data_IF_862426518106
#
_entry.id   IF_862426518106
#
_cell.length_a   1.000
_cell.length_b   1.000
_cell.length_c   1.000
_cell.angle_alpha   90.00
_cell.angle_beta   90.00
_cell.angle_gamma   90.00
#
_symmetry.space_group_name_H-M   'P 1'
#
loop_
_entity.id
_entity.type
_entity.pdbx_description
1 polymer ?
#
# COMPACT_ATOMS: atom_id res chain seq x y z
N UNK A 1 -9.52 -23.43 4.08
CA UNK A 1 -8.91 -22.01 3.06
C UNK A 1 -7.67 -22.07 3.84
N UNK A 2 -6.77 -21.34 2.73
CA UNK A 2 -5.38 -21.57 2.75
C UNK A 2 -4.99 -19.87 3.16
N UNK A 3 -3.94 -19.04 3.63
CA UNK A 3 -3.81 -18.01 3.10
C UNK A 3 -2.96 -18.11 2.21
N UNK A 4 -2.80 -16.36 1.31
CA UNK A 4 -2.65 -16.65 0.19
C UNK A 4 -1.42 -15.53 0.29
N UNK A 5 -0.68 -14.80 1.32
CA UNK A 5 -0.43 -13.61 1.06
C UNK A 5 0.31 -13.41 -0.03
N UNK A 6 1.10 -13.85 -0.88
CA UNK A 6 1.68 -13.92 -1.98
C UNK A 6 0.71 -13.31 -3.31
N UNK A 7 -0.53 -14.47 -3.37
CA UNK A 7 -1.31 -14.03 -4.22
C UNK A 7 -2.37 -12.35 -4.09
N UNK A 8 -1.87 -12.14 -2.86
CA UNK A 8 -2.76 -10.90 -2.45
C UNK A 8 -1.75 -9.52 -2.99
N UNK A 9 -0.41 -9.78 -2.59
CA UNK A 9 0.88 -8.80 -2.67
C UNK A 9 1.44 -9.03 -3.81
N UNK A 10 2.44 -10.07 -3.82
CA UNK A 10 3.50 -10.36 -5.27
C UNK A 10 2.57 -10.28 -6.40
N UNK A 11 2.16 -11.88 -6.51
CA UNK A 11 1.65 -12.21 -8.04
C UNK A 11 0.65 -11.23 -8.38
N UNK A 12 0.05 -10.23 -7.65
CA UNK A 12 -0.92 -9.30 -7.89
C UNK A 12 0.02 -8.41 -8.61
N UNK A 13 0.73 -8.02 -8.15
CA UNK A 13 1.79 -6.94 -8.34
C UNK A 13 2.45 -7.29 -9.57
N UNK A 14 3.32 -8.26 -10.04
CA UNK A 14 3.79 -8.95 -11.04
C UNK A 14 2.76 -8.67 -12.25
N UNK A 15 1.67 -9.14 -11.90
CA UNK A 15 0.52 -9.53 -13.51
C UNK A 15 0.01 -7.44 -13.53
N UNK A 16 -0.24 -7.15 -12.82
CA UNK A 16 -0.36 -5.77 -13.00
C UNK A 16 0.58 -4.84 -13.34
N UNK A 17 2.20 -4.85 -13.34
CA UNK A 17 2.93 -4.06 -13.94
C UNK A 17 3.12 -4.68 -14.99
N UNK A 18 3.01 -5.99 -15.37
CA UNK A 18 2.60 -6.42 -16.95
C UNK A 18 2.38 -5.54 -18.21
N UNK A 19 0.81 -5.76 -17.35
CA UNK A 19 0.00 -4.70 -17.97
C UNK A 19 0.14 -3.24 -17.78
N UNK A 20 0.72 -2.74 -16.93
CA UNK A 20 1.09 -1.21 -17.50
C UNK A 20 2.13 -1.03 -18.09
N UNK A 21 3.02 -2.05 -18.15
CA UNK A 21 4.41 -1.99 -18.98
C UNK A 21 3.53 -2.09 -20.13
N UNK A 22 2.90 -2.40 -20.52
CA UNK A 22 1.81 -2.65 -22.10
C UNK A 22 1.20 -1.60 -22.81
N UNK A 23 0.75 -1.18 -22.03
CA UNK A 23 -0.50 -0.03 -21.72
C UNK A 23 0.14 1.61 -21.67
N UNK A 24 1.85 1.56 -20.88
CA UNK A 24 2.21 3.12 -20.44
C UNK A 24 4.11 3.14 -21.06
N UNK A 25 4.14 4.15 -21.35
CA UNK A 25 5.54 4.39 -22.04
C UNK A 25 6.51 4.97 -20.69
N UNK A 26 6.28 4.60 -19.24
CA UNK A 26 7.00 4.21 -18.20
C UNK A 26 8.03 3.11 -18.48
N UNK A 27 9.23 3.58 -17.94
CA UNK A 27 10.22 2.28 -18.14
C UNK A 27 10.61 1.83 -16.74
N UNK A 28 10.18 0.60 -16.44
CA UNK A 28 10.21 -0.17 -15.38
C UNK A 28 11.19 -0.85 -14.82
N UNK A 29 12.48 -0.66 -15.75
CA UNK A 29 13.76 -1.08 -15.75
C UNK A 29 14.73 -0.07 -15.45
N UNK A 30 14.31 0.78 -15.60
CA UNK A 30 15.21 2.16 -14.97
C UNK A 30 14.95 2.35 -13.17
N UNK A 31 16.44 3.09 -12.87
CA UNK A 31 16.56 4.10 -11.86
C UNK A 31 15.12 4.96 -11.49
N UNK A 32 15.10 5.51 -10.58
CA UNK A 32 14.75 6.73 -10.20
C UNK A 32 15.12 7.96 -9.03
N UNK A 33 14.77 8.59 -8.56
CA UNK A 33 15.07 9.73 -8.16
C UNK A 33 14.08 10.23 -7.50
N UNK A 34 13.83 10.25 -6.04
CA UNK A 34 12.53 10.56 -5.35
C UNK A 34 13.65 11.96 -4.35
N UNK A 35 12.93 12.93 -4.46
CA UNK A 35 13.45 13.94 -3.33
C UNK A 35 15.09 13.90 -3.33
N UNK A 36 15.01 13.92 -3.97
CA UNK A 36 17.30 13.83 -4.38
C UNK A 36 17.55 12.56 -3.89
N UNK A 37 17.39 11.42 -3.46
CA UNK A 37 17.39 10.18 -3.17
C UNK A 37 17.77 9.02 -4.37
N UNK A 38 18.38 8.96 -4.54
CA UNK A 38 18.28 7.59 -5.87
C UNK A 38 17.69 6.61 -5.70
N UNK A 39 16.72 5.84 -6.40
CA UNK A 39 16.51 4.25 -5.98
C UNK A 39 16.66 3.39 -6.79
N UNK A 40 16.66 2.41 -6.90
CA UNK A 40 16.58 1.13 -7.83
C UNK A 40 15.21 1.08 -8.70
N UNK A 41 15.51 0.67 -9.92
CA UNK A 41 14.00 0.48 -10.67
C UNK A 41 12.86 -0.27 -9.91
N UNK A 42 11.70 0.26 -10.49
CA UNK A 42 10.59 -0.26 -9.75
C UNK A 42 10.29 -1.99 -10.01
N UNK A 43 11.11 -2.77 -10.64
CA UNK A 43 11.22 -3.82 -10.90
C UNK A 43 12.06 -4.43 -9.58
N UNK A 44 12.99 -3.79 -9.63
CA UNK A 44 14.11 -4.58 -8.55
C UNK A 44 12.94 -3.74 -7.39
N UNK A 45 12.90 -2.37 -6.98
CA UNK A 45 12.31 -2.06 -5.76
C UNK A 45 11.18 -3.45 -5.41
N UNK A 46 10.17 -3.91 -6.41
CA UNK A 46 9.03 -5.04 -6.29
C UNK A 46 9.57 -6.24 -5.70
N UNK A 47 10.91 -6.37 -6.44
CA UNK A 47 11.62 -7.86 -6.25
C UNK A 47 11.91 -8.08 -4.34
N UNK A 48 12.40 -6.64 -4.16
CA UNK A 48 13.78 -6.55 -2.66
C UNK A 48 12.53 -6.54 -1.91
N UNK A 49 11.29 -5.87 -2.18
CA UNK A 49 10.57 -5.96 -0.80
C UNK A 49 9.51 -6.85 -0.39
N UNK A 50 9.39 -7.84 -2.27
CA UNK A 50 8.49 -9.02 -1.97
C UNK A 50 8.87 -10.00 -0.86
N UNK A 51 10.56 -9.92 -0.74
CA UNK A 51 11.26 -10.81 0.56
C UNK A 51 10.83 -10.59 1.85
N UNK A 52 10.50 -8.86 2.45
CA UNK A 52 9.84 -8.44 3.61
C UNK A 52 8.47 -9.05 3.77
N UNK A 53 7.61 -9.69 3.00
CA UNK A 53 6.42 -10.00 3.45
C UNK A 53 6.50 -11.09 4.49
N UNK A 54 5.43 -11.10 5.19
CA UNK A 54 5.41 -12.51 5.95
C UNK A 54 5.35 -13.66 4.59
N UNK A 55 5.80 -14.81 5.71
CA UNK A 55 5.04 -16.09 4.44
C UNK A 55 3.56 -16.27 5.22
N UNK A 56 3.16 -16.58 4.19
CA UNK A 56 1.51 -16.99 4.66
C UNK A 56 1.69 -18.34 5.64
N UNK A 57 0.85 -17.88 6.49
CA UNK A 57 0.30 -19.02 7.48
C UNK A 57 -1.16 -18.97 7.48
N UNK A 58 -1.66 -20.27 8.59
CA UNK A 58 -2.83 -20.36 8.39
C UNK A 58 -3.26 -19.58 10.17
N UNK A 59 -2.23 -19.67 10.70
CA UNK A 59 -2.62 -18.83 12.06
C UNK A 59 -3.32 -17.44 11.87
N UNK A 60 -3.64 -16.54 11.25
CA UNK A 60 -3.72 -15.70 10.56
C UNK A 60 -5.42 -15.50 10.00
N UNK A 61 -5.94 -16.99 9.54
CA UNK A 61 -6.80 -16.67 9.04
C UNK A 61 -8.25 -16.27 9.92
N UNK A 62 -8.99 -15.19 9.74
CA UNK A 62 -9.83 -14.59 10.14
C UNK A 62 -10.96 -14.18 9.07
N UNK A 63 -12.52 -13.69 9.85
CA UNK A 63 -13.28 -13.00 8.80
C UNK A 63 -12.54 -11.72 8.89
N UNK A 64 -12.71 -11.00 7.40
CA UNK A 64 -11.51 -10.35 6.40
C UNK A 64 -12.38 -9.25 6.16
N UNK A 65 -12.53 -7.97 5.94
CA UNK A 65 -13.00 -6.96 5.14
C UNK A 65 -12.37 -6.48 3.99
N UNK A 66 -11.08 -7.06 3.42
CA UNK A 66 -10.89 -7.18 2.36
C UNK A 66 -10.55 -5.36 1.44
N UNK A 67 -11.27 -4.50 2.28
CA UNK A 67 -10.59 -2.86 1.94
C UNK A 67 -10.71 -2.27 2.99
N UNK A 68 -10.06 -2.46 3.95
CA UNK A 68 -10.03 -1.84 5.56
C UNK A 68 -9.14 -0.68 5.74
N UNK A 69 -9.41 0.25 4.53
CA UNK A 69 -8.84 1.71 4.62
C UNK A 69 -9.70 2.60 5.28
N UNK A 70 -9.02 3.71 5.97
CA UNK A 70 -9.98 4.71 6.57
C UNK A 70 -11.17 5.01 5.52
N UNK A 71 -11.16 5.33 4.46
CA UNK A 71 -12.03 5.84 4.02
C UNK A 71 -13.65 5.01 3.52
N UNK A 72 -13.23 3.46 4.38
CA UNK A 72 -14.32 2.74 4.60
C UNK A 72 -14.57 2.26 6.16
N UNK A 73 -14.07 3.50 7.37
CA UNK A 73 -14.46 3.36 8.63
C UNK A 73 -14.89 4.57 8.82
N UNK A 74 -16.11 4.53 8.93
CA UNK A 74 -16.89 5.62 10.09
C UNK A 74 -16.94 6.09 11.64
N UNK A 75 -16.75 6.84 12.31
CA UNK A 75 -16.84 7.12 13.40
C UNK A 75 -18.00 7.75 14.01
N UNK A 76 -19.24 7.26 15.13
CA UNK A 76 -19.91 7.84 15.35
C UNK A 76 -20.09 8.09 16.55
N UNK A 77 -20.02 10.09 16.67
CA UNK A 77 -19.41 10.87 17.95
C UNK A 77 -20.63 10.62 18.78
N UNK A 78 -21.98 9.71 18.70
CA UNK A 78 -22.92 10.18 19.85
C UNK A 78 -22.98 8.53 20.46
N UNK A 79 -22.62 7.77 19.42
CA UNK A 79 -22.40 6.49 20.16
C UNK A 79 -21.11 6.29 20.43
N UNK A 80 -20.26 6.69 20.36
CA UNK A 80 -18.73 6.73 20.41
C UNK A 80 -18.20 5.08 19.93
N UNK A 81 -18.41 4.89 18.56
CA UNK A 81 -18.95 3.47 18.09
C UNK A 81 -17.55 3.53 16.86
N UNK A 82 -17.62 2.63 16.42
CA UNK A 82 -16.95 2.93 15.21
C UNK A 82 -17.37 1.68 14.08
N UNK A 83 -18.13 2.20 12.69
CA UNK A 83 -18.86 1.00 11.76
C UNK A 83 -17.76 1.07 10.41
N UNK A 84 -17.87 -0.29 10.01
CA UNK A 84 -17.39 -0.06 8.67
C UNK A 84 -17.98 -0.43 7.72
N UNK A 85 -17.75 0.16 6.82
CA UNK A 85 -19.04 -0.31 5.24
C UNK A 85 -17.64 -0.59 4.28
N UNK A 86 -18.54 -1.44 2.96
CA UNK A 86 -17.93 -1.89 1.72
C UNK A 86 -17.09 -3.06 2.02
N UNK A 87 -17.21 -4.08 3.14
CA UNK A 87 -16.88 -5.34 2.66
C UNK A 87 -16.48 -6.04 1.49
N UNK A 88 -15.21 -6.66 1.43
CA UNK A 88 -14.77 -7.25 0.37
C UNK A 88 -14.79 -8.43 0.00
N UNK A 89 -15.19 -9.16 0.28
CA UNK A 89 -14.80 -10.82 0.91
C UNK A 89 -14.54 -11.85 -0.28
N UNK A 90 -13.87 -11.18 -1.47
CA UNK A 90 -13.28 -12.01 -2.62
C UNK A 90 -11.42 -12.30 -1.96
N UNK A 91 -11.66 -13.88 -2.31
CA UNK A 91 -10.09 -14.15 -2.51
C UNK A 91 -9.53 -13.87 -4.04
N UNK A 92 -8.35 -13.59 -3.99
CA UNK A 92 -7.95 -13.27 -5.55
C UNK A 92 -7.83 -14.57 -6.62
N UNK A 93 -8.47 -15.84 -6.15
CA UNK A 93 -9.23 -16.45 -6.88
C UNK A 93 -10.67 -16.53 -7.51
N UNK A 94 -10.96 -15.37 -7.01
CA UNK A 94 -12.84 -15.33 -7.63
C UNK A 94 -13.62 -15.47 -6.66
N UNK A 95 -13.22 -16.94 -5.91
CA UNK A 95 -14.17 -17.12 -5.07
C UNK A 95 -15.05 -16.47 -3.57
N UNK A 96 -15.34 -15.87 -3.51
CA UNK A 96 -16.35 -15.68 -2.34
C UNK A 96 -16.09 -16.17 -1.05
N UNK A 97 -15.12 -15.47 -0.51
CA UNK A 97 -14.88 -15.83 1.42
C UNK A 97 -14.47 -14.96 2.02
N UNK A 98 -15.58 -15.11 3.18
CA UNK A 98 -15.63 -14.10 4.72
C UNK A 98 -14.20 -14.64 5.06
N UNK A 99 -13.39 -15.78 4.42
CA UNK A 99 -12.27 -15.53 5.54
C UNK A 99 -11.14 -15.42 4.77
N UNK A 100 -10.14 -14.48 5.07
CA UNK A 100 -9.11 -14.08 4.74
C UNK A 100 -7.52 -14.10 5.97
N UNK A 101 -6.65 -13.66 5.27
CA UNK A 101 -5.34 -13.37 6.16
C UNK A 101 -5.71 -11.75 7.28
N UNK A 102 -5.82 -11.95 8.35
CA UNK A 102 -5.67 -10.23 8.85
C UNK A 102 -4.81 -9.56 9.06
N UNK A 103 -3.19 -9.79 8.69
CA UNK A 103 -2.41 -9.20 7.90
C UNK A 103 -2.89 -7.96 6.79
N UNK A 104 -3.62 -8.74 5.63
CA UNK A 104 -4.26 -7.81 4.50
C UNK A 104 -4.90 -6.75 5.31
N UNK A 105 -6.03 -7.20 6.08
CA UNK A 105 -6.60 -5.73 6.73
C UNK A 105 -5.84 -4.60 7.68
N UNK A 106 -4.76 -5.50 8.11
CA UNK A 106 -3.48 -4.63 8.77
C UNK A 106 -3.01 -3.70 7.79
N UNK A 107 -2.63 -4.27 6.63
CA UNK A 107 -2.10 -4.05 5.66
C UNK A 107 -2.92 -2.39 4.84
N UNK A 108 -3.75 -2.59 4.73
CA UNK A 108 -5.18 -1.59 4.27
C UNK A 108 -5.16 -0.81 5.05
N UNK A 109 -5.50 -0.89 6.57
CA UNK A 109 -4.91 -0.16 7.64
C UNK A 109 -3.90 0.76 7.63
N UNK A 110 -3.05 0.08 7.42
CA UNK A 110 -1.54 0.95 6.91
C UNK A 110 -1.93 2.02 5.88
N UNK A 111 -1.87 1.46 5.19
CA UNK A 111 -2.36 2.05 3.81
C UNK A 111 -2.57 3.63 4.12
N UNK A 112 -3.74 3.46 4.90
CA UNK A 112 -4.18 5.49 5.11
C UNK A 112 -3.44 5.67 6.12
N UNK A 113 -2.87 4.95 7.40
CA UNK A 113 -1.76 5.29 8.12
C UNK A 113 -0.60 5.82 7.44
N UNK A 114 0.39 4.63 7.53
CA UNK A 114 1.71 5.01 6.72
C UNK A 114 1.74 5.13 5.19
N UNK A 115 0.94 4.97 4.20
CA UNK A 115 1.17 4.92 3.19
C UNK A 115 0.25 6.06 2.91
N UNK A 116 -0.42 6.80 3.83
CA UNK A 116 -1.17 8.30 3.39
C UNK A 116 -1.82 8.22 1.99
N UNK A 117 -3.16 7.04 2.35
CA UNK A 117 -3.32 6.82 0.78
C UNK A 117 -4.44 7.50 0.36
N UNK A 118 -5.15 8.16 1.73
CA UNK A 118 -6.03 9.28 1.89
C UNK A 118 -5.67 10.27 1.24
N UNK A 119 -4.73 11.08 1.66
CA UNK A 119 -3.84 11.78 1.02
C UNK A 119 -4.12 11.87 -0.53
N UNK A 120 -3.55 11.05 -1.21
CA UNK A 120 -3.05 10.96 -2.07
C UNK A 120 -4.55 10.91 -3.13
N UNK A 121 -5.49 10.26 -2.94
CA UNK A 121 -6.85 9.77 -2.99
C UNK A 121 -7.76 11.41 -3.16
N UNK A 122 -7.62 12.11 -2.17
CA UNK A 122 -8.03 13.41 -1.92
C UNK A 122 -6.98 14.59 -2.88
N UNK A 123 -6.18 14.24 -3.27
CA UNK A 123 -5.08 15.54 -3.82
C UNK A 123 -4.64 16.27 -2.96
N UNK A 124 -4.19 15.56 -1.88
CA UNK A 124 -3.15 17.09 -0.47
C UNK A 124 -1.95 16.44 -1.03
N UNK A 125 -1.53 16.25 -1.87
CA UNK A 125 0.14 16.46 -2.10
C UNK A 125 0.77 17.23 -2.98
N UNK A 126 1.98 17.61 -2.64
CA UNK A 126 2.34 17.97 -4.21
C UNK A 126 3.77 16.72 -5.25
N UNK A 127 3.47 17.02 -6.29
CA UNK A 127 4.45 16.50 -7.27
C UNK A 127 4.68 17.28 -8.37
N UNK A 128 6.10 17.07 -8.61
CA UNK A 128 6.90 17.87 -9.62
C UNK A 128 7.61 16.66 -10.40
N UNK A 129 7.66 15.99 -11.84
CA UNK A 129 8.10 15.21 -12.27
C UNK A 129 9.08 15.89 -13.29
N UNK A 130 10.41 15.43 -13.54
CA UNK A 130 11.59 15.52 -14.95
C UNK A 130 11.91 14.41 -15.26
N UNK A 131 11.60 13.75 -16.08
CA UNK A 131 11.66 12.79 -16.79
C UNK A 131 12.38 11.32 -15.20
N UNK A 132 13.29 10.97 -14.52
CA UNK A 132 13.03 10.18 -13.66
C UNK A 132 13.13 10.67 -12.26
N UNK A 133 13.01 11.95 -12.27
CA UNK A 133 13.42 12.47 -11.23
C UNK A 133 12.16 13.06 -10.94
N UNK A 134 11.43 12.91 -9.67
CA UNK A 134 10.09 13.03 -8.80
C UNK A 134 10.77 13.77 -7.53
N UNK A 135 10.32 15.24 -7.44
CA UNK A 135 9.75 15.64 -6.23
C UNK A 135 8.12 15.28 -5.51
N UNK A 136 8.30 14.83 -4.27
CA UNK A 136 6.87 14.34 -3.73
C UNK A 136 6.34 14.12 -2.22
N UNK A 137 5.73 15.37 -2.36
CA UNK A 137 5.92 15.90 -0.74
C UNK A 137 4.14 15.97 -0.22
N UNK A 138 3.85 15.29 1.30
CA UNK A 138 2.59 15.64 1.92
C UNK A 138 2.62 16.69 2.53
N UNK A 139 1.71 17.45 2.88
CA UNK A 139 1.46 18.88 3.86
C UNK A 139 2.04 18.39 5.50
N UNK A 140 2.64 18.60 6.00
CA UNK A 140 3.00 18.73 6.96
C UNK A 140 1.62 18.55 8.33
N UNK A 141 1.67 17.71 9.25
CA UNK A 141 1.03 16.96 9.98
C UNK A 141 1.27 16.26 11.10
N UNK A 142 1.33 17.35 12.52
CA UNK A 142 1.76 16.76 13.74
C UNK A 142 0.80 15.43 14.05
N UNK A 143 -0.40 15.67 13.63
CA UNK A 143 -1.54 14.66 14.00
C UNK A 143 -0.42 12.83 13.07
N UNK A 144 -0.17 13.40 12.19
CA UNK A 144 0.26 12.36 11.23
C UNK A 144 1.71 11.83 11.72
N UNK A 145 2.40 12.44 12.29
CA UNK A 145 3.85 12.56 13.07
C UNK A 145 3.95 11.87 14.47
N UNK A 146 2.51 11.95 15.09
CA UNK A 146 2.35 10.93 16.14
C UNK A 146 1.77 9.88 16.45
N UNK A 147 0.69 10.35 15.53
CA UNK A 147 -0.20 8.88 15.15
C UNK A 147 0.60 7.60 14.34
N UNK A 148 1.69 7.85 13.48
CA UNK A 148 2.81 6.40 12.80
C UNK A 148 3.39 6.03 13.88
N UNK A 149 4.01 5.99 14.49
CA UNK A 149 4.81 5.79 16.15
C UNK A 149 4.37 4.80 16.62
N UNK A 150 2.72 5.36 16.53
CA UNK A 150 2.01 4.73 17.80
C UNK A 150 1.21 3.36 17.17
N UNK A 151 0.56 3.92 15.77
CA UNK A 151 0.56 2.53 15.02
C UNK A 151 1.29 1.35 15.30
N UNK A 152 2.03 1.55 14.49
CA UNK A 152 3.78 1.07 14.84
C UNK A 152 3.87 0.16 15.93
N UNK A 153 3.81 0.81 16.99
CA UNK A 153 4.03 0.45 18.32
C UNK A 153 3.09 -1.04 18.47
N UNK A 154 1.69 -0.69 17.86
CA UNK A 154 0.47 -1.45 18.07
C UNK A 154 0.76 -3.00 17.91
N UNK A 155 0.74 -2.24 16.19
CA UNK A 155 0.72 -3.29 14.91
C UNK A 155 1.95 -4.72 15.60
N UNK A 156 2.90 -3.81 16.19
CA UNK A 156 4.13 -4.62 16.04
C UNK A 156 3.85 -5.37 17.53
N UNK A 157 3.67 -5.33 18.58
CA UNK A 157 2.99 -5.59 19.94
C UNK A 157 1.66 -6.63 19.55
N UNK A 158 0.97 -6.16 18.66
CA UNK A 158 -0.09 -7.10 19.05
C UNK A 158 -0.10 -8.49 17.78
N UNK A 159 0.75 -8.12 16.39
CA UNK A 159 0.32 -8.28 15.86
C UNK A 159 1.84 -8.91 15.21
N UNK A 160 2.97 -8.09 15.63
CA UNK A 160 4.66 -9.09 15.04
C UNK A 160 4.88 -8.78 13.98
N UNK A 161 3.87 -7.52 13.15
CA UNK A 161 4.37 -6.57 12.12
C UNK A 161 5.29 -5.60 12.14
N UNK A 162 6.76 -5.45 11.69
CA UNK A 162 7.61 -4.61 11.81
C UNK A 162 6.90 -3.45 11.01
N UNK A 163 7.62 -2.32 10.89
CA UNK A 163 7.86 -1.07 9.85
C UNK A 163 8.04 -1.43 8.58
N UNK A 164 9.08 -2.37 8.12
CA UNK A 164 9.77 -2.66 7.11
C UNK A 164 8.49 -3.91 6.17
N UNK A 165 8.48 -4.77 7.29
CA UNK A 165 7.08 -5.76 6.45
C UNK A 165 5.89 -5.00 6.06
N UNK A 166 5.15 -3.73 7.15
CA UNK A 166 4.71 -3.07 6.22
C UNK A 166 4.59 -2.41 5.33
N UNK A 167 5.98 -1.18 5.49
CA UNK A 167 5.98 -0.64 4.02
C UNK A 167 6.31 -1.58 3.08
N UNK A 168 6.74 -2.49 2.83
CA UNK A 168 7.34 -3.77 1.93
C UNK A 168 5.33 -3.43 0.86
N UNK A 169 4.38 -4.44 2.22
CA UNK A 169 3.30 -4.18 2.03
C UNK A 169 2.38 -3.30 1.15
N UNK A 170 2.69 -1.86 1.84
CA UNK A 170 2.35 -0.67 0.99
C UNK A 170 3.01 -0.60 -0.24
N UNK A 171 4.15 -1.23 -0.47
CA UNK A 171 4.76 -0.40 -1.65
C UNK A 171 4.10 -1.59 -3.09
N UNK A 172 4.20 -2.59 -2.29
CA UNK A 172 3.15 -3.89 -3.30
C UNK A 172 1.47 -3.20 -3.28
N UNK A 173 0.75 -2.65 -2.38
CA UNK A 173 -0.99 -2.33 -2.99
C UNK A 173 -0.27 -1.24 -3.76
N UNK A 174 0.52 -0.25 -3.78
CA UNK A 174 0.69 1.09 -4.42
C UNK A 174 1.02 0.51 -6.10
N UNK A 175 2.06 -0.75 -6.22
CA UNK A 175 2.11 -0.92 -7.38
C UNK A 175 1.39 -1.45 -8.34
N UNK A 176 0.62 -1.89 -7.63
CA UNK A 176 -1.06 -3.20 -7.76
C UNK A 176 -1.58 -1.96 -8.18
N UNK A 177 -1.97 -0.69 -7.63
CA UNK A 177 -3.06 0.15 -7.83
C UNK A 177 -2.79 0.88 -9.36
N UNK A 178 -1.48 1.50 -9.32
CA UNK A 178 -0.64 2.13 -10.73
C UNK A 178 -2.04 1.61 -12.01
N UNK A 179 -1.59 0.84 -12.79
CA UNK A 179 -2.67 -0.01 -14.03
C UNK A 179 -3.87 0.86 -13.79
N UNK A 180 -4.79 0.15 -12.58
CA UNK A 180 -6.27 0.80 -12.58
C UNK A 180 -6.91 2.10 -12.41
N UNK A 181 -6.12 3.10 -12.21
CA UNK A 181 -6.20 4.68 -12.89
C UNK A 181 -5.55 5.42 -13.05
N UNK A 182 -5.86 4.50 -15.26
CA UNK A 182 -5.26 5.08 -16.20
C UNK A 182 -6.39 6.29 -16.88
N UNK A 183 -7.39 6.49 -16.10
CA UNK A 183 -8.44 7.72 -16.26
C UNK A 183 -7.45 8.69 -15.49
N UNK A 184 -6.63 9.13 -14.62
CA UNK A 184 -5.77 9.89 -13.77
C UNK A 184 -4.66 9.73 -13.80
N UNK A 185 -3.73 9.71 -14.87
CA UNK A 185 -2.10 10.08 -14.67
C UNK A 185 -1.79 10.96 -13.82
N UNK A 186 -1.86 11.84 -13.45
CA UNK A 186 -1.42 12.58 -12.02
C UNK A 186 -1.27 11.39 -10.78
N UNK A 187 -2.96 10.52 -10.86
CA UNK A 187 -2.61 9.76 -9.74
C UNK A 187 -2.01 8.93 -9.67
N UNK A 188 -1.70 8.47 -10.89
CA UNK A 188 -0.41 7.35 -11.44
C UNK A 188 0.55 7.28 -11.11
N UNK A 189 1.31 8.74 -11.43
CA UNK A 189 2.17 9.15 -10.62
C UNK A 189 2.59 9.40 -9.15
N UNK A 190 1.67 9.80 -8.72
CA UNK A 190 1.21 10.16 -7.27
C UNK A 190 1.54 8.72 -6.29
N UNK A 191 1.02 7.79 -6.91
CA UNK A 191 1.13 5.70 -6.54
C UNK A 191 2.30 5.77 -6.66
N UNK A 192 2.87 6.01 -7.89
CA UNK A 192 4.56 6.02 -8.17
C UNK A 192 5.47 6.72 -7.19
N UNK A 193 5.42 7.80 -6.98
CA UNK A 193 6.15 8.75 -6.17
C UNK A 193 6.36 8.28 -4.74
N UNK A 194 5.40 8.09 -4.28
CA UNK A 194 4.66 7.61 -2.80
C UNK A 194 5.64 6.01 -2.71
N UNK A 195 5.54 5.14 -3.69
CA UNK A 195 6.02 4.00 -3.63
C UNK A 195 7.49 4.08 -3.72
N UNK A 196 8.22 5.04 -4.42
CA UNK A 196 9.84 5.44 -4.02
C UNK A 196 9.78 6.08 -2.29
N UNK A 197 9.18 7.25 -2.16
CA UNK A 197 9.05 7.22 -1.01
C UNK A 197 9.44 6.29 0.00
N UNK A 198 8.05 5.57 0.51
CA UNK A 198 7.91 4.15 0.85
C UNK A 198 9.31 3.48 1.25
N UNK A 199 9.82 3.41 -0.23
CA UNK A 199 11.27 2.38 -0.33
C UNK A 199 12.18 3.39 0.39
N UNK A 200 12.67 4.47 0.26
CA UNK A 200 13.41 5.48 1.07
C UNK A 200 13.46 5.43 2.31
N UNK A 201 12.24 4.84 3.21
CA UNK A 201 11.83 4.87 4.38
C UNK A 201 12.66 3.04 4.72
N UNK A 202 12.92 2.60 3.92
CA UNK A 202 13.57 1.19 3.94
C UNK A 202 14.80 0.91 4.04
N UNK A 203 15.76 1.73 3.24
CA UNK A 203 17.21 1.92 3.46
C UNK A 203 17.73 2.65 4.55
#
# INVERSE_FOLDING_TARGET
>A
IKSNMSALFNDKTQHRLELYQNSNCIDLDRPWTINGIETPSIKEIAKQTAAMIPAADNAALCVMHGDFCFSNILYDFRAQAIKVIDPRGCMPSGETSLFGDQRYDLAKLAHSVIGLYDFIVAGYYTIEISGHALKFNFPDSHAIDDLQPMFLHMVNEHFGLDKRALCAMQIHLFLSMIPMHADNPERQTAFLANTLRLYTELS
#
